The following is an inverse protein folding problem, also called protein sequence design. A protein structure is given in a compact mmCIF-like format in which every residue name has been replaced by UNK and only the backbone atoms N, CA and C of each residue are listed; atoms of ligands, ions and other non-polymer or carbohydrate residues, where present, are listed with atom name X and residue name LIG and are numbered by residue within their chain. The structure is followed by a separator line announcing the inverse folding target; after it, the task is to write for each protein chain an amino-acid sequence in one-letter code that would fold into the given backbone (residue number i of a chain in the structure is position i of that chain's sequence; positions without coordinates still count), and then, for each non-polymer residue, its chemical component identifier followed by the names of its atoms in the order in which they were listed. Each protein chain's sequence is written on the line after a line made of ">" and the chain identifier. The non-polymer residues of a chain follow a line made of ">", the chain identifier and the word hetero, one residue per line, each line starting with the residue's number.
data_IF_257985519356
#
_entry.id   IF_257985519356
#
_cell.length_a   1.000
_cell.length_b   1.000
_cell.length_c   1.000
_cell.angle_alpha   90.00
_cell.angle_beta   90.00
_cell.angle_gamma   90.00
#
_symmetry.space_group_name_H-M   'P 1'
#
loop_
_entity.id
_entity.type
_entity.pdbx_description
1 polymer ?
#
# COMPACT_ATOMS: atom_id res chain seq x y z
N UNK A 1 61.18 -85.90 -58.64
CA UNK A 1 61.34 -84.40 -59.34
C UNK A 1 60.32 -83.60 -57.69
N UNK A 2 60.93 -83.55 -57.17
CA UNK A 2 60.57 -82.18 -56.22
C UNK A 2 60.82 -81.07 -56.54
N UNK A 3 59.96 -79.93 -56.88
CA UNK A 3 60.38 -78.70 -56.63
C UNK A 3 59.89 -78.10 -55.41
N UNK A 4 60.96 -77.55 -54.32
CA UNK A 4 61.36 -76.69 -53.62
C UNK A 4 60.44 -74.94 -54.33
N UNK A 5 59.28 -74.96 -53.31
CA UNK A 5 59.33 -73.26 -53.74
C UNK A 5 60.09 -72.33 -52.80
N UNK A 6 61.22 -71.75 -53.26
CA UNK A 6 61.96 -70.89 -52.70
C UNK A 6 60.80 -69.33 -51.99
N UNK A 7 60.72 -69.14 -50.74
CA UNK A 7 59.99 -68.21 -50.32
C UNK A 7 61.07 -67.06 -50.67
N UNK A 8 60.54 -65.60 -51.19
CA UNK A 8 60.73 -64.62 -51.60
C UNK A 8 60.96 -64.48 -50.24
N UNK A 9 61.38 -64.04 -48.79
CA UNK A 9 61.53 -63.13 -47.31
C UNK A 9 61.92 -61.82 -48.55
N UNK A 10 60.31 -60.59 -48.42
CA UNK A 10 60.45 -59.50 -48.59
C UNK A 10 60.81 -58.53 -47.54
N UNK A 11 62.49 -58.13 -47.80
CA UNK A 11 63.10 -57.53 -47.17
C UNK A 11 62.28 -56.03 -46.92
N UNK A 12 61.90 -55.90 -45.99
CA UNK A 12 61.34 -54.51 -45.76
C UNK A 12 61.94 -53.43 -45.04
N UNK A 13 62.04 -52.09 -46.23
CA UNK A 13 62.86 -51.43 -45.72
C UNK A 13 62.88 -51.00 -44.39
N UNK A 14 64.25 -50.27 -43.86
CA UNK A 14 64.42 -49.83 -42.40
C UNK A 14 63.19 -48.96 -42.53
N UNK A 15 63.10 -47.95 -42.83
CA UNK A 15 62.54 -47.01 -42.92
C UNK A 15 60.55 -47.41 -42.62
N UNK A 16 60.54 -48.28 -43.14
CA UNK A 16 58.96 -49.15 -42.96
C UNK A 16 58.92 -49.85 -41.55
N UNK A 17 60.18 -50.56 -41.08
CA UNK A 17 60.18 -50.95 -40.05
C UNK A 17 59.95 -50.44 -38.73
N UNK A 18 60.49 -49.10 -38.74
CA UNK A 18 60.59 -47.81 -37.34
C UNK A 18 59.19 -47.52 -37.80
N UNK A 19 58.81 -47.51 -39.08
CA UNK A 19 57.34 -46.52 -38.88
C UNK A 19 56.24 -47.65 -38.33
N UNK A 20 56.11 -49.08 -38.85
CA UNK A 20 55.15 -50.10 -38.45
C UNK A 20 55.09 -50.28 -36.83
N UNK A 21 56.58 -50.35 -36.71
CA UNK A 21 57.11 -51.00 -35.19
C UNK A 21 57.11 -49.89 -33.82
N UNK A 22 57.20 -48.43 -34.62
CA UNK A 22 57.49 -47.61 -33.51
C UNK A 22 56.29 -46.39 -33.29
N UNK A 23 56.24 -46.10 -35.00
CA UNK A 23 55.78 -44.59 -34.73
C UNK A 23 54.02 -44.73 -35.00
N UNK A 24 53.68 -46.10 -35.42
CA UNK A 24 52.32 -46.38 -35.60
C UNK A 24 51.49 -47.07 -34.41
N UNK A 25 51.79 -47.64 -33.24
CA UNK A 25 51.93 -48.09 -31.97
C UNK A 25 51.81 -46.60 -31.28
N UNK A 26 52.70 -45.70 -31.21
CA UNK A 26 52.34 -44.47 -30.67
C UNK A 26 51.57 -43.49 -31.04
N UNK A 27 50.97 -43.65 -32.31
CA UNK A 27 50.07 -42.59 -32.89
C UNK A 27 48.86 -43.47 -32.61
N UNK A 28 49.05 -44.39 -32.40
CA UNK A 28 47.62 -45.31 -31.65
C UNK A 28 47.46 -45.36 -30.41
N UNK A 29 48.45 -45.50 -29.39
CA UNK A 29 48.54 -45.62 -28.38
C UNK A 29 47.81 -44.06 -27.60
N UNK A 30 48.53 -42.85 -28.71
CA UNK A 30 47.84 -41.30 -28.27
C UNK A 30 46.57 -41.03 -28.91
N UNK A 31 46.25 -41.98 -30.10
CA UNK A 31 44.72 -41.62 -30.01
C UNK A 31 44.05 -42.45 -29.28
N UNK A 32 44.11 -43.78 -28.42
CA UNK A 32 43.30 -44.47 -27.55
C UNK A 32 43.39 -43.37 -26.26
N UNK A 33 44.20 -42.78 -25.91
CA UNK A 33 44.50 -41.78 -24.51
C UNK A 33 43.75 -41.02 -25.18
N UNK A 34 43.68 -39.64 -26.21
CA UNK A 34 42.73 -38.43 -26.53
C UNK A 34 40.98 -39.38 -26.86
N UNK A 35 40.73 -40.46 -27.15
CA UNK A 35 39.83 -40.89 -27.00
C UNK A 35 39.18 -41.35 -25.41
N UNK A 36 40.36 -41.88 -25.28
CA UNK A 36 39.47 -41.81 -23.25
C UNK A 36 39.25 -40.82 -22.76
N UNK A 37 40.19 -39.69 -22.63
CA UNK A 37 40.03 -38.66 -22.47
C UNK A 37 38.53 -37.82 -23.37
N UNK A 38 38.12 -37.86 -23.98
CA UNK A 38 36.95 -37.47 -25.00
C UNK A 38 35.88 -37.83 -23.58
N UNK A 39 36.19 -39.33 -24.34
CA UNK A 39 34.81 -40.08 -23.68
C UNK A 39 34.60 -39.43 -21.54
N UNK A 40 35.48 -39.37 -21.18
CA UNK A 40 35.42 -38.83 -19.61
C UNK A 40 35.24 -37.33 -19.62
N UNK A 41 35.78 -36.38 -20.72
CA UNK A 41 35.17 -35.06 -20.74
C UNK A 41 33.60 -34.79 -20.91
N UNK A 42 32.54 -35.92 -22.03
CA UNK A 42 32.16 -35.64 -22.54
C UNK A 42 30.93 -36.27 -21.24
N UNK A 43 31.06 -37.29 -20.81
CA UNK A 43 30.15 -37.63 -19.65
C UNK A 43 29.79 -36.80 -18.49
N UNK A 44 30.68 -36.30 -18.22
CA UNK A 44 31.04 -35.05 -17.09
C UNK A 44 30.50 -34.01 -17.16
N UNK A 45 30.39 -33.64 -18.61
CA UNK A 45 29.65 -32.52 -19.31
C UNK A 45 28.01 -32.33 -18.92
N UNK A 46 27.86 -34.02 -19.79
CA UNK A 46 26.26 -33.89 -19.49
C UNK A 46 25.93 -34.18 -18.06
N UNK A 47 26.72 -35.00 -17.20
CA UNK A 47 26.30 -35.13 -15.93
C UNK A 47 26.27 -33.18 -15.07
N UNK A 48 27.05 -32.70 -15.49
CA UNK A 48 26.97 -31.30 -15.07
C UNK A 48 25.73 -30.48 -15.56
N UNK A 49 25.51 -30.53 -17.01
CA UNK A 49 24.11 -30.31 -17.39
C UNK A 49 23.07 -30.79 -16.62
N UNK A 50 22.68 -32.00 -16.48
CA UNK A 50 22.04 -32.86 -16.27
C UNK A 50 21.74 -32.37 -14.70
N UNK A 51 22.60 -32.11 -14.22
CA UNK A 51 22.49 -31.83 -12.43
C UNK A 51 21.83 -30.47 -12.69
N UNK A 52 22.93 -29.70 -13.49
CA UNK A 52 22.29 -28.12 -13.50
C UNK A 52 20.73 -28.08 -13.78
N UNK A 53 20.26 -28.77 -15.06
CA UNK A 53 18.60 -28.56 -15.59
C UNK A 53 17.72 -29.41 -13.99
N UNK A 54 18.22 -30.08 -13.64
CA UNK A 54 18.07 -30.72 -12.62
C UNK A 54 17.65 -29.80 -11.48
N UNK A 55 18.21 -28.38 -11.18
CA UNK A 55 18.14 -28.35 -10.07
C UNK A 55 19.24 -28.31 -8.98
N UNK A 56 20.11 -29.51 -9.07
CA UNK A 56 21.04 -30.05 -7.98
C UNK A 56 22.79 -28.86 -8.64
N UNK A 57 22.57 -27.77 -7.66
CA UNK A 57 23.56 -26.96 -8.62
C UNK A 57 24.81 -27.75 -7.70
N UNK A 58 24.31 -27.70 -6.20
CA UNK A 58 25.98 -28.84 -5.66
C UNK A 58 26.26 -29.43 -6.44
N UNK A 59 25.72 -30.87 -6.86
CA UNK A 59 26.10 -31.79 -7.69
C UNK A 59 26.79 -31.53 -9.33
N UNK A 60 26.27 -29.84 -9.93
CA UNK A 60 27.09 -29.77 -10.70
C UNK A 60 27.61 -28.81 -10.85
N UNK A 61 28.60 -28.09 -9.93
CA UNK A 61 29.37 -27.36 -9.29
C UNK A 61 30.52 -28.23 -9.35
N UNK A 62 30.23 -29.37 -8.49
CA UNK A 62 31.55 -30.35 -8.40
C UNK A 62 32.04 -31.08 -9.87
N UNK A 63 31.13 -31.43 -11.01
CA UNK A 63 31.16 -31.75 -11.90
C UNK A 63 31.92 -30.29 -12.58
N UNK A 64 31.91 -29.34 -12.79
CA UNK A 64 32.10 -27.86 -12.88
C UNK A 64 33.65 -27.59 -13.13
N UNK A 65 34.31 -27.84 -11.65
CA UNK A 65 35.59 -27.85 -11.18
C UNK A 65 36.88 -28.23 -11.79
N UNK A 66 36.54 -29.12 -12.75
CA UNK A 66 37.70 -29.62 -13.40
C UNK A 66 37.23 -30.05 -15.25
N UNK A 67 36.22 -29.20 -15.36
CA UNK A 67 35.82 -29.00 -16.82
C UNK A 67 36.58 -27.88 -17.86
N UNK A 68 37.07 -28.18 -18.73
CA UNK A 68 37.63 -26.90 -19.33
C UNK A 68 36.94 -25.75 -20.09
N UNK A 69 37.27 -24.55 -19.59
CA UNK A 69 36.51 -23.17 -20.19
C UNK A 69 35.93 -23.75 -21.46
N UNK A 70 36.79 -24.07 -22.31
CA UNK A 70 36.70 -24.08 -23.75
C UNK A 70 35.88 -25.05 -24.38
N UNK A 71 35.65 -26.17 -23.12
CA UNK A 71 34.94 -26.98 -23.97
C UNK A 71 33.28 -26.56 -24.01
N UNK A 72 33.02 -26.97 -25.02
CA UNK A 72 31.36 -26.23 -25.62
C UNK A 72 31.02 -24.75 -24.74
N UNK A 73 29.73 -24.88 -24.20
CA UNK A 73 29.48 -23.90 -23.11
C UNK A 73 29.70 -23.60 -21.76
N UNK A 74 31.06 -24.60 -21.49
CA UNK A 74 31.08 -24.66 -20.27
C UNK A 74 31.01 -23.41 -18.82
N UNK A 75 31.72 -22.34 -19.88
CA UNK A 75 31.82 -21.50 -19.13
C UNK A 75 30.11 -20.74 -18.78
N UNK A 76 29.81 -20.78 -19.86
CA UNK A 76 28.11 -20.21 -19.80
C UNK A 76 27.67 -20.75 -18.55
N UNK A 77 27.35 -22.28 -18.77
CA UNK A 77 27.39 -23.13 -17.63
C UNK A 77 27.28 -22.74 -16.29
N UNK A 78 28.16 -22.74 -15.70
CA UNK A 78 29.65 -22.36 -15.01
C UNK A 78 28.74 -21.08 -14.28
N UNK A 79 28.50 -20.03 -14.91
CA UNK A 79 27.06 -18.91 -14.64
C UNK A 79 25.76 -19.18 -13.93
N UNK A 80 25.65 -19.78 -15.14
CA UNK A 80 24.21 -20.74 -15.06
C UNK A 80 24.01 -21.40 -13.27
N UNK A 81 25.09 -22.40 -13.07
CA UNK A 81 25.52 -23.46 -12.26
C UNK A 81 25.39 -22.27 -10.80
N UNK A 82 26.52 -21.05 -10.83
CA UNK A 82 26.95 -19.83 -10.17
C UNK A 82 25.46 -19.36 -9.45
N UNK A 83 24.45 -18.56 -10.59
CA UNK A 83 23.37 -18.18 -10.33
C UNK A 83 22.50 -18.96 -9.15
N UNK A 84 22.26 -20.61 -9.75
CA UNK A 84 21.73 -21.27 -8.63
C UNK A 84 21.85 -21.53 -7.44
N UNK A 85 23.40 -21.20 -6.95
CA UNK A 85 24.45 -21.49 -6.13
C UNK A 85 23.77 -20.37 -5.07
N UNK A 86 23.32 -19.26 -5.90
CA UNK A 86 23.33 -18.17 -5.10
C UNK A 86 21.51 -18.13 -4.61
N UNK A 87 20.68 -18.44 -5.27
CA UNK A 87 19.47 -18.44 -5.04
C UNK A 87 19.29 -20.24 -3.76
N UNK A 88 20.17 -21.10 -3.90
CA UNK A 88 20.12 -21.64 -2.90
C UNK A 88 20.29 -21.42 -1.18
N UNK A 89 21.46 -20.39 -1.70
CA UNK A 89 21.88 -19.41 -0.31
C UNK A 89 21.16 -18.38 0.26
N UNK A 90 19.90 -18.13 -0.49
CA UNK A 90 19.31 -17.21 -0.11
C UNK A 90 19.42 -15.70 -0.70
N UNK A 91 20.98 -15.89 -1.47
CA UNK A 91 21.48 -14.65 -2.04
C UNK A 91 20.49 -14.40 -3.37
N UNK A 92 19.04 -13.72 -3.59
CA UNK A 92 18.48 -13.62 -4.57
C UNK A 92 18.62 -12.62 -5.37
N UNK A 93 18.93 -11.71 -4.90
CA UNK A 93 19.73 -10.38 -5.92
C UNK A 93 20.98 -10.81 -6.95
N UNK A 94 22.02 -11.57 -6.61
CA UNK A 94 23.12 -11.92 -7.22
C UNK A 94 22.34 -13.24 -8.09
N UNK A 95 21.36 -13.85 -7.14
CA UNK A 95 20.58 -15.05 -8.26
C UNK A 95 20.32 -14.90 -9.80
N UNK A 96 19.10 -13.56 -9.53
CA UNK A 96 18.28 -12.51 -10.46
C UNK A 96 19.42 -12.18 -11.43
N UNK A 97 20.56 -11.25 -11.30
CA UNK A 97 21.66 -10.55 -11.91
C UNK A 97 22.42 -11.75 -12.68
N UNK A 98 22.73 -12.98 -11.70
CA UNK A 98 23.43 -14.08 -12.55
C UNK A 98 22.29 -14.61 -13.70
N UNK A 99 21.23 -14.92 -13.61
CA UNK A 99 20.66 -15.55 -14.36
C UNK A 99 19.90 -14.59 -15.52
N UNK A 100 19.91 -13.07 -15.46
CA UNK A 100 20.30 -12.29 -16.38
C UNK A 100 21.18 -12.33 -17.29
N UNK A 101 22.42 -12.25 -16.80
CA UNK A 101 23.27 -12.11 -17.70
C UNK A 101 23.55 -13.14 -19.02
N UNK A 102 22.61 -14.37 -18.58
CA UNK A 102 22.37 -16.00 -19.53
C UNK A 102 21.70 -15.67 -20.78
N UNK A 103 20.75 -14.78 -20.54
CA UNK A 103 19.95 -14.63 -21.56
C UNK A 103 18.82 -15.36 -21.48
N UNK A 104 17.88 -15.20 -21.77
CA UNK A 104 16.55 -15.76 -22.25
C UNK A 104 16.33 -17.09 -22.59
N UNK A 105 17.35 -17.23 -23.37
CA UNK A 105 17.03 -19.23 -23.88
C UNK A 105 17.85 -19.73 -23.60
N UNK A 106 19.00 -19.55 -22.53
CA UNK A 106 19.80 -20.51 -22.16
C UNK A 106 19.62 -21.01 -20.90
N UNK A 107 18.76 -22.40 -21.38
CA UNK A 107 18.10 -23.35 -20.92
C UNK A 107 17.10 -23.11 -20.08
N UNK A 108 16.97 -22.62 -18.93
CA UNK A 108 15.24 -21.73 -17.98
C UNK A 108 15.67 -21.04 -17.74
N UNK A 109 17.05 -20.17 -17.58
CA UNK A 109 17.53 -18.64 -17.08
C UNK A 109 16.62 -18.04 -17.31
N UNK A 110 15.58 -17.67 -17.90
CA UNK A 110 14.55 -16.74 -17.54
C UNK A 110 13.47 -17.14 -16.55
N UNK A 111 13.06 -18.52 -16.54
CA UNK A 111 11.97 -19.18 -15.46
C UNK A 111 12.78 -18.81 -14.15
N UNK A 112 14.15 -19.17 -14.07
CA UNK A 112 14.97 -18.84 -12.78
C UNK A 112 14.87 -17.64 -12.41
N UNK A 113 15.67 -16.94 -13.02
CA UNK A 113 15.18 -15.06 -12.67
C UNK A 113 13.33 -14.95 -12.43
N UNK A 114 12.99 -15.35 -13.08
CA UNK A 114 11.79 -14.78 -12.17
C UNK A 114 11.75 -15.39 -10.85
N UNK A 115 11.43 -16.75 -11.01
CA UNK A 115 11.78 -17.48 -9.47
C UNK A 115 12.52 -16.39 -8.39
N UNK A 116 14.02 -16.34 -9.12
CA UNK A 116 14.44 -15.41 -8.35
C UNK A 116 13.84 -14.07 -7.21
N UNK A 117 13.54 -13.61 -8.43
CA UNK A 117 12.89 -12.14 -8.42
C UNK A 117 11.42 -12.41 -7.15
N UNK A 118 10.53 -13.52 -7.28
CA UNK A 118 9.28 -13.54 -6.27
C UNK A 118 10.00 -13.83 -4.70
N UNK A 119 11.34 -15.16 -5.19
CA UNK A 119 11.69 -15.47 -3.93
C UNK A 119 12.19 -14.08 -2.99
N UNK A 120 12.75 -12.88 -4.16
CA UNK A 120 13.35 -11.95 -2.99
C UNK A 120 12.49 -11.06 -2.44
N UNK A 121 11.40 -10.84 -3.83
CA UNK A 121 10.67 -9.91 -2.93
C UNK A 121 9.70 -10.56 -1.81
N UNK A 122 9.31 -11.79 -1.54
CA UNK A 122 9.13 -12.60 -0.34
C UNK A 122 10.23 -12.77 0.79
N UNK A 123 11.23 -12.02 0.54
CA UNK A 123 12.39 -12.21 1.68
C UNK A 123 12.03 -10.49 1.87
N UNK A 124 11.99 -9.08 1.34
CA UNK A 124 11.93 -8.27 1.13
C UNK A 124 10.52 -8.31 2.47
N UNK A 125 9.74 -8.47 2.21
CA UNK A 125 8.36 -8.75 2.81
C UNK A 125 8.30 -9.28 4.20
N UNK A 126 9.54 -10.38 4.18
CA UNK A 126 9.61 -10.47 5.70
C UNK A 126 10.56 -9.63 7.01
N UNK A 127 11.34 -9.27 6.16
CA UNK A 127 12.08 -7.84 6.36
C UNK A 127 11.87 -6.91 6.36
N UNK A 128 10.05 -6.79 6.17
CA UNK A 128 9.47 -5.38 6.37
C UNK A 128 9.96 -4.33 5.65
N UNK A 129 10.89 -4.63 4.28
CA UNK A 129 10.96 -3.81 3.57
C UNK A 129 10.00 -3.55 2.18
N UNK A 130 9.19 -2.79 2.44
CA UNK A 130 7.63 -3.50 1.76
C UNK A 130 8.30 -2.20 0.31
N UNK A 131 8.71 -1.34 0.11
CA UNK A 131 8.86 -0.48 -1.09
C UNK A 131 9.75 -1.04 -2.00
N UNK A 132 10.86 -2.08 -1.20
CA UNK A 132 11.33 -2.96 -2.37
C UNK A 132 10.96 -3.67 -2.51
N UNK A 133 10.28 -4.70 -1.82
CA UNK A 133 9.11 -5.58 -2.31
C UNK A 133 8.26 -5.03 -3.25
N UNK A 134 7.44 -3.93 -3.24
CA UNK A 134 6.81 -2.93 -3.86
C UNK A 134 7.34 -3.26 -5.76
N UNK A 135 8.71 -2.76 -5.22
CA UNK A 135 9.66 -2.36 -6.62
C UNK A 135 9.69 -3.90 -7.51
N UNK A 136 9.96 -4.92 -6.78
CA UNK A 136 10.64 -5.72 -7.41
C UNK A 136 9.77 -6.93 -8.03
N UNK A 137 8.17 -6.94 -7.56
CA UNK A 137 7.04 -7.26 -8.02
C UNK A 137 6.28 -6.64 -9.29
N UNK A 138 6.51 -5.19 -9.05
CA UNK A 138 6.11 -4.14 -10.03
C UNK A 138 6.72 -4.58 -11.43
N UNK A 139 8.18 -4.74 -11.19
CA UNK A 139 9.33 -5.61 -12.02
C UNK A 139 8.56 -6.69 -12.82
N UNK A 140 7.97 -7.48 -12.32
CA UNK A 140 7.54 -8.96 -12.78
C UNK A 140 6.64 -8.56 -13.57
N UNK A 141 5.50 -7.69 -12.66
CA UNK A 141 4.48 -7.30 -13.53
C UNK A 141 4.57 -6.64 -15.00
N UNK A 142 5.53 -5.77 -15.22
CA UNK A 142 6.28 -5.54 -15.98
C UNK A 142 6.59 -6.13 -17.34
N UNK A 143 7.48 -7.23 -16.58
CA UNK A 143 7.71 -8.65 -17.34
C UNK A 143 6.79 -9.71 -17.81
N UNK A 144 5.46 -9.66 -17.25
CA UNK A 144 4.34 -9.92 -17.79
C UNK A 144 4.29 -11.31 -16.88
N UNK A 145 5.02 -11.59 -15.28
CA UNK A 145 5.46 -13.07 -14.61
C UNK A 145 4.10 -13.36 -14.18
N UNK A 146 3.27 -14.28 -14.82
CA UNK A 146 2.08 -14.46 -14.02
C UNK A 146 2.28 -14.80 -12.31
N UNK A 147 0.98 -14.26 -11.74
CA UNK A 147 0.83 -13.95 -10.25
C UNK A 147 1.89 -13.19 -9.64
N UNK A 148 2.89 -12.03 -10.36
CA UNK A 148 2.85 -11.01 -9.66
C UNK A 148 1.73 -9.91 -9.23
N UNK A 149 1.21 -9.82 -9.60
CA UNK A 149 -0.15 -9.13 -9.46
C UNK A 149 -0.72 -9.29 -7.84
N UNK A 150 -0.74 -10.51 -7.50
CA UNK A 150 -1.52 -11.16 -6.61
C UNK A 150 -0.73 -10.24 -5.49
N UNK A 151 0.46 -10.65 -5.34
CA UNK A 151 2.06 -10.22 -4.60
C UNK A 151 2.02 -8.50 -4.25
N UNK A 152 1.47 -7.53 -5.20
CA UNK A 152 1.06 -6.26 -4.91
C UNK A 152 -0.01 -6.28 -4.05
N UNK A 153 -0.85 -6.56 -3.69
CA UNK A 153 -1.79 -6.67 -2.80
C UNK A 153 -1.11 -6.96 -1.29
N UNK A 154 -0.55 -8.33 -1.15
CA UNK A 154 0.20 -8.99 -0.02
C UNK A 154 0.99 -7.91 0.34
N UNK A 155 1.59 -7.27 -0.58
CA UNK A 155 2.86 -6.08 0.27
C UNK A 155 1.66 -5.57 1.11
N UNK A 156 0.77 -4.33 0.26
CA UNK A 156 0.08 -3.51 0.92
C UNK A 156 -0.87 -4.32 2.19
N UNK A 157 -1.27 -5.17 2.11
CA UNK A 157 -1.91 -5.97 3.34
C UNK A 157 -0.70 -5.83 4.36
N UNK A 158 0.34 -6.56 4.04
CA UNK A 158 1.35 -6.84 5.20
C UNK A 158 1.80 -5.53 5.67
N UNK A 159 1.77 -4.10 5.08
CA UNK A 159 2.39 -3.14 5.34
C UNK A 159 1.24 -2.57 6.72
N UNK A 160 0.08 -2.62 5.65
CA UNK A 160 -1.09 -2.25 6.84
C UNK A 160 -1.10 -3.00 7.96
N UNK A 161 -1.51 -4.54 8.58
CA UNK A 161 -1.12 -4.91 9.53
C UNK A 161 0.23 -4.90 10.01
N UNK A 162 1.67 -4.08 9.78
CA UNK A 162 2.99 -3.83 10.34
C UNK A 162 2.37 -2.46 11.13
N UNK A 163 2.13 -1.47 10.77
CA UNK A 163 1.91 -0.42 10.67
C UNK A 163 0.79 -0.03 11.69
N UNK A 164 -0.37 -1.13 12.07
CA UNK A 164 -1.38 -1.63 12.67
C UNK A 164 -0.44 -2.32 14.18
N UNK A 165 0.41 -3.02 13.80
CA UNK A 165 1.71 -3.49 15.04
C UNK A 165 2.33 -2.08 15.73
N UNK A 166 2.97 -1.70 15.31
CA UNK A 166 3.27 -0.39 15.44
C UNK A 166 2.70 0.73 16.18
N UNK A 167 1.08 0.81 15.64
CA UNK A 167 0.18 1.75 16.61
C UNK A 167 -0.19 0.98 17.69
N UNK A 168 -0.42 -0.59 17.96
CA UNK A 168 -0.70 -1.12 19.42
C UNK A 168 -0.08 -1.52 20.32
N UNK A 169 1.65 -1.40 19.79
CA UNK A 169 2.97 -1.15 20.70
C UNK A 169 3.10 0.29 21.77
N UNK A 170 2.25 1.15 20.65
CA UNK A 170 2.10 2.98 21.54
C UNK A 170 1.11 2.95 22.03
N UNK A 171 -0.18 2.90 21.50
CA UNK A 171 -1.48 3.10 21.91
C UNK A 171 -2.11 3.37 23.44
N UNK A 172 -0.90 2.56 24.36
CA UNK A 172 -1.24 2.82 25.47
C UNK A 172 -1.71 4.13 26.37
N UNK A 173 -0.97 5.36 25.59
CA UNK A 173 -1.10 6.33 25.90
C UNK A 173 -1.99 7.15 24.28
N UNK A 174 -3.28 8.05 25.04
CA UNK A 174 -3.45 8.79 23.84
C UNK A 174 -2.66 9.85 22.87
N UNK A 175 -1.80 9.39 21.98
CA UNK A 175 -0.84 9.80 21.54
C UNK A 175 -0.88 10.46 20.02
N UNK A 176 -1.35 12.10 19.97
CA UNK A 176 -1.45 12.16 18.64
C UNK A 176 -0.53 12.05 17.36
N UNK A 177 0.76 11.85 17.63
CA UNK A 177 1.21 11.31 16.48
C UNK A 177 1.31 10.01 16.18
N UNK A 178 0.74 9.10 16.48
CA UNK A 178 -0.11 7.82 16.28
C UNK A 178 -1.08 7.78 15.06
N UNK A 179 -1.98 8.88 15.37
CA UNK A 179 -3.56 8.58 14.55
C UNK A 179 -2.24 8.64 12.61
N UNK A 180 -1.38 8.80 12.59
CA UNK A 180 -0.71 8.71 11.31
C UNK A 180 -0.49 7.47 10.93
N UNK A 181 -0.12 6.98 11.87
CA UNK A 181 0.45 5.02 11.52
C UNK A 181 -1.32 4.35 11.28
N UNK A 182 -2.33 4.78 11.80
CA UNK A 182 -3.43 4.97 11.46
C UNK A 182 -4.00 4.47 10.29
N UNK A 183 -3.48 6.47 9.91
CA UNK A 183 -4.30 6.62 8.44
C UNK A 183 -3.17 6.03 7.58
N UNK A 184 -2.15 5.84 7.72
CA UNK A 184 -1.05 4.89 6.64
C UNK A 184 -1.44 3.27 6.46
N UNK A 185 -2.45 2.90 7.39
CA UNK A 185 -2.51 1.72 7.53
C UNK A 185 -3.71 1.22 6.52
N UNK A 186 -4.70 2.47 6.85
CA UNK A 186 -5.97 2.32 6.26
C UNK A 186 -5.77 2.95 4.75
N UNK A 187 -4.86 3.26 4.00
CA UNK A 187 -4.65 3.57 2.78
C UNK A 187 -3.65 2.60 1.98
N UNK A 188 -3.37 1.41 3.23
CA UNK A 188 -2.82 0.80 2.42
C UNK A 188 -3.66 -0.30 2.73
N UNK A 189 -4.34 -0.92 3.30
CA UNK A 189 -5.29 -1.60 3.42
C UNK A 189 -6.67 -1.57 2.14
N UNK A 190 -7.18 -0.16 1.60
CA UNK A 190 -7.96 0.20 0.55
C UNK A 190 -6.62 -0.14 -0.40
N UNK A 191 -5.37 -0.12 -0.89
CA UNK A 191 -4.52 -0.60 -1.68
C UNK A 191 -4.53 -1.68 -2.22
N UNK A 192 -4.80 -2.75 -0.67
CA UNK A 192 -4.65 -4.27 -0.72
C UNK A 192 -6.02 -4.76 -1.12
N UNK A 193 -7.16 -3.57 -1.06
CA UNK A 193 -8.38 -4.12 -2.06
C UNK A 193 -8.19 -3.75 -3.34
N UNK A 194 -7.92 -2.62 -3.76
CA UNK A 194 -7.86 -2.50 -5.14
C UNK A 194 -7.15 -3.76 -5.72
N UNK A 195 -6.11 -3.85 -5.26
CA UNK A 195 -5.10 -5.43 -5.54
C UNK A 195 -5.73 -6.56 -5.72
N UNK A 196 -6.24 -6.50 -5.31
CA UNK A 196 -6.99 -7.96 -5.29
C UNK A 196 -7.27 -9.06 -3.65
N UNK A 197 -6.49 -8.29 -2.99
CA UNK A 197 -6.04 -9.11 -1.62
C UNK A 197 -7.05 -9.75 -1.30
N UNK A 198 -7.64 -11.13 -0.75
CA UNK A 198 -8.86 -11.80 -0.16
C UNK A 198 -9.30 -10.86 1.07
N UNK A 199 -8.54 -10.59 2.00
CA UNK A 199 -8.93 -10.02 3.15
C UNK A 199 -8.48 -8.60 3.12
N UNK A 200 -8.11 -7.13 2.12
CA UNK A 200 -8.39 -6.06 2.04
C UNK A 200 -9.52 -5.46 2.35
N UNK A 201 -10.22 -5.50 1.86
CA UNK A 201 -12.11 -4.81 2.30
C UNK A 201 -12.06 -5.13 3.87
N UNK A 202 -11.87 -6.70 4.40
CA UNK A 202 -12.11 -6.95 5.82
C UNK A 202 -11.16 -5.89 6.46
N UNK A 203 -10.00 -5.54 5.95
CA UNK A 203 -9.18 -5.16 6.71
C UNK A 203 -9.48 -3.65 6.71
N UNK A 204 -9.92 -3.08 5.98
CA UNK A 204 -10.41 -1.46 5.71
C UNK A 204 -11.52 -1.19 6.72
N UNK A 205 -12.69 -2.23 6.74
CA UNK A 205 -14.00 -2.20 7.34
C UNK A 205 -13.12 -2.35 8.57
N UNK A 206 -12.44 -3.08 8.99
CA UNK A 206 -12.12 -3.49 10.96
C UNK A 206 -11.12 -2.32 11.18
N UNK A 207 -10.37 -1.16 10.17
CA UNK A 207 -9.76 -0.14 10.63
C UNK A 207 -10.67 0.92 10.73
N UNK A 208 -12.28 1.31 9.75
CA UNK A 208 -12.67 2.15 10.04
C UNK A 208 -13.72 2.00 11.71
N UNK A 209 -13.45 0.85 11.93
CA UNK A 209 -14.45 0.71 13.20
C UNK A 209 -13.09 1.06 14.60
N UNK A 210 -12.12 0.81 14.32
CA UNK A 210 -10.80 1.41 15.16
C UNK A 210 -10.76 2.56 14.94
N UNK A 211 -10.83 3.45 14.18
CA UNK A 211 -10.83 5.03 14.02
C UNK A 211 -11.87 5.41 14.45
N UNK A 212 -13.05 5.19 14.91
CA UNK A 212 -14.23 5.29 15.78
C UNK A 212 -14.12 5.20 17.24
N UNK A 213 -13.21 3.86 17.51
CA UNK A 213 -12.94 3.92 18.54
C UNK A 213 -12.20 4.36 19.41
N UNK A 214 -10.94 5.04 18.59
CA UNK A 214 -10.01 5.90 19.02
C UNK A 214 -9.97 7.43 18.85
N UNK A 215 -10.50 8.11 17.85
CA UNK A 215 -11.60 9.06 17.61
C UNK A 215 -11.99 9.52 19.40
N UNK A 216 -13.16 8.67 19.21
CA UNK A 216 -13.71 8.79 20.93
C UNK A 216 -13.13 9.10 22.17
N UNK A 217 -11.52 7.86 22.01
CA UNK A 217 -11.07 8.24 22.94
C UNK A 217 -10.03 9.85 23.05
N UNK A 218 -9.31 10.09 22.09
CA UNK A 218 -8.41 11.51 21.72
C UNK A 218 -9.74 12.22 22.25
N UNK A 219 -11.34 12.42 22.13
CA UNK A 219 -11.66 13.27 22.26
C UNK A 219 -12.42 13.43 23.71
N UNK A 220 -12.46 12.12 24.20
CA UNK A 220 -12.53 11.74 25.79
C UNK A 220 -11.48 12.80 26.84
N UNK A 221 -10.25 12.18 26.00
CA UNK A 221 -9.22 12.86 26.85
C UNK A 221 -8.92 14.39 26.47
N UNK A 222 -9.29 14.72 25.41
CA UNK A 222 -9.01 16.45 24.96
C UNK A 222 -10.26 17.13 25.84
N UNK A 223 -11.28 16.68 26.53
CA UNK A 223 -12.59 16.71 27.27
C UNK A 223 -11.86 17.17 28.76
N UNK A 224 -10.55 16.05 29.24
CA UNK A 224 -10.68 16.56 30.17
C UNK A 224 -9.56 17.70 30.70
N UNK A 225 -9.31 18.09 29.63
CA UNK A 225 -8.04 19.21 29.33
C UNK A 225 -8.76 20.60 28.91
N UNK A 226 -9.74 20.42 29.23
CA UNK A 226 -11.05 21.68 29.35
C UNK A 226 -10.63 22.23 27.45
N UNK A 227 -10.33 21.11 26.60
CA UNK A 227 -10.00 21.86 25.38
C UNK A 227 -8.59 22.60 25.32
N UNK A 228 -8.10 22.45 26.09
CA UNK A 228 -6.73 23.52 25.73
C UNK A 228 -5.51 22.79 24.83
N UNK A 229 -5.78 21.52 24.90
CA UNK A 229 -4.54 20.43 24.08
C UNK A 229 -5.19 20.19 22.29
N UNK A 230 -5.00 21.07 21.84
CA UNK A 230 -5.71 20.89 20.12
C UNK A 230 -4.69 19.72 19.80
N UNK A 231 -3.73 19.20 20.10
CA UNK A 231 -3.50 18.11 19.11
C UNK A 231 -4.28 16.55 19.89
N UNK A 232 -4.97 16.92 20.81
CA UNK A 232 -5.96 15.80 21.08
C UNK A 232 -7.00 15.67 20.08
N UNK A 233 -7.52 17.26 20.33
CA UNK A 233 -8.50 17.56 19.13
C UNK A 233 -8.14 17.31 17.48
N UNK A 234 -7.20 17.68 17.19
CA UNK A 234 -6.55 17.48 15.42
C UNK A 234 -6.84 16.00 15.65
N UNK A 235 -6.08 14.69 16.63
CA UNK A 235 -6.33 13.44 16.41
C UNK A 235 -7.59 12.94 16.11
N UNK A 236 -8.81 13.36 17.43
CA UNK A 236 -9.72 13.17 17.27
C UNK A 236 -10.38 13.21 15.88
N UNK A 237 -10.30 14.36 15.51
CA UNK A 237 -11.01 15.09 14.01
C UNK A 237 -10.52 13.96 12.46
N UNK A 238 -9.12 13.73 12.95
CA UNK A 238 -8.28 13.05 11.86
C UNK A 238 -8.88 11.71 11.93
N UNK A 239 -9.34 10.87 13.22
CA UNK A 239 -10.10 10.04 13.05
C UNK A 239 -11.51 9.95 12.61
N UNK A 240 -12.31 10.63 12.96
CA UNK A 240 -13.36 10.70 13.00
C UNK A 240 -13.50 11.29 10.82
N UNK A 241 -13.06 11.51 10.54
CA UNK A 241 -12.73 11.76 8.97
C UNK A 241 -12.33 10.74 8.31
N UNK A 242 -12.68 9.51 8.84
CA UNK A 242 -12.17 7.76 8.26
C UNK A 242 -13.20 7.20 8.54
N UNK A 243 -14.61 7.29 8.94
CA UNK A 243 -15.43 6.89 9.91
C UNK A 243 -16.68 7.19 8.58
N UNK A 244 -17.62 5.70 8.19
CA UNK A 244 -18.45 6.20 7.04
C UNK A 244 -19.55 6.78 7.26
N UNK A 245 -20.32 7.40 6.59
CA UNK A 245 -21.50 8.19 6.68
C UNK A 245 -22.41 7.54 7.46
N UNK A 246 -22.87 5.82 7.08
CA UNK A 246 -23.83 5.57 7.07
C UNK A 246 -23.91 5.22 8.98
N UNK A 247 -22.25 5.50 9.86
CA UNK A 247 -22.37 5.63 10.99
C UNK A 247 -22.03 6.80 11.90
N UNK A 248 -22.40 8.02 11.42
CA UNK A 248 -22.21 9.39 11.97
C UNK A 248 -24.06 9.20 12.03
N UNK A 249 -24.85 8.25 11.75
CA UNK A 249 -26.59 8.31 12.39
C UNK A 249 -25.99 8.56 14.19
N UNK A 250 -25.01 7.60 14.65
CA UNK A 250 -25.04 8.00 16.17
C UNK A 250 -24.84 9.59 16.76
N UNK A 251 -25.50 9.75 17.54
CA UNK A 251 -26.13 10.93 18.20
C UNK A 251 -24.67 11.25 18.84
N UNK A 252 -23.92 10.70 19.00
CA UNK A 252 -22.71 10.57 19.64
C UNK A 252 -21.81 11.42 18.64
N UNK A 253 -21.52 11.09 17.67
CA UNK A 253 -20.72 11.50 16.10
C UNK A 253 -21.19 13.26 16.10
N UNK A 254 -22.43 13.01 16.31
CA UNK A 254 -23.10 14.46 16.72
C UNK A 254 -23.00 15.48 17.38
N UNK A 255 -22.62 15.22 18.94
CA UNK A 255 -22.10 15.78 20.10
C UNK A 255 -20.62 16.31 19.76
N UNK A 256 -19.61 15.22 19.13
CA UNK A 256 -18.62 15.32 19.56
C UNK A 256 -18.26 16.28 18.51
N UNK A 257 -18.60 16.55 17.36
CA UNK A 257 -18.35 17.46 16.45
C UNK A 257 -18.80 18.88 16.79
N UNK A 258 -20.09 18.78 17.21
CA UNK A 258 -20.37 20.24 17.69
C UNK A 258 -19.17 20.54 18.91
N UNK A 259 -18.79 20.18 19.60
CA UNK A 259 -17.84 20.00 20.90
C UNK A 259 -16.46 20.48 20.12
N UNK A 260 -16.19 19.64 19.36
CA UNK A 260 -14.37 19.91 18.22
C UNK A 260 -14.96 21.53 17.59
N UNK A 261 -16.28 22.16 17.36
CA UNK A 261 -16.31 22.93 16.14
C UNK A 261 -16.68 24.32 17.46
N UNK A 262 -16.84 24.03 19.34
CA UNK A 262 -17.12 24.83 20.02
C UNK A 262 -15.91 25.38 20.65
N UNK A 263 -14.48 24.04 20.51
CA UNK A 263 -13.35 24.34 20.98
C UNK A 263 -12.19 24.84 19.89
N UNK A 264 -12.74 24.72 18.84
CA UNK A 264 -11.60 25.02 17.74
C UNK A 264 -11.23 26.06 16.87
N UNK A 265 -10.02 26.55 17.17
CA UNK A 265 -9.86 27.86 16.67
C UNK A 265 -9.24 28.04 15.30
N UNK A 266 -8.90 26.75 14.51
CA UNK A 266 -8.50 26.46 13.25
C UNK A 266 -10.23 26.26 12.53
N UNK A 267 -10.52 27.27 11.35
CA UNK A 267 -11.44 27.39 10.60
C UNK A 267 -11.96 26.32 9.39
N UNK A 268 -10.25 25.96 8.62
CA UNK A 268 -9.99 24.60 7.57
C UNK A 268 -10.74 23.54 8.59
N UNK A 269 -10.57 23.06 9.99
CA UNK A 269 -10.84 22.02 10.11
C UNK A 269 -12.58 21.94 10.44
N UNK A 270 -13.10 23.03 10.96
CA UNK A 270 -14.70 23.32 11.30
C UNK A 270 -15.13 22.99 9.82
N UNK A 271 -14.71 23.47 8.64
CA UNK A 271 -15.16 24.03 7.13
C UNK A 271 -15.30 21.96 6.97
N UNK A 272 -14.01 21.64 7.07
CA UNK A 272 -14.22 19.82 6.36
C UNK A 272 -15.19 19.25 7.39
N UNK A 273 -15.34 19.27 7.97
CA UNK A 273 -16.03 18.94 9.58
C UNK A 273 -17.51 19.44 8.92
N UNK A 274 -17.79 19.98 8.67
CA UNK A 274 -19.06 21.06 8.11
C UNK A 274 -19.42 20.12 6.62
N UNK A 275 -18.64 20.07 5.91
CA UNK A 275 -18.96 19.51 4.35
C UNK A 275 -19.18 17.93 4.78
N UNK A 276 -18.98 17.16 5.46
CA UNK A 276 -19.32 15.63 5.99
C UNK A 276 -20.43 15.60 6.82
N UNK A 277 -20.81 16.39 7.55
CA UNK A 277 -21.89 15.87 8.07
C UNK A 277 -23.47 16.02 7.55
N UNK A 278 -24.12 15.08 7.21
CA UNK A 278 -25.22 14.45 6.72
C UNK A 278 -26.36 15.03 7.22
N UNK A 279 -27.20 16.00 6.81
CA UNK A 279 -28.03 17.14 7.68
C UNK A 279 -29.16 16.85 8.37
N UNK A 280 -29.39 15.32 8.90
CA UNK A 280 -30.71 14.97 9.82
C UNK A 280 -30.39 15.22 11.34
N UNK A 281 -29.23 14.66 11.88
CA UNK A 281 -28.57 15.48 13.54
C UNK A 281 -29.23 16.65 13.44
N UNK A 282 -28.77 17.83 12.69
CA UNK A 282 -28.98 19.05 12.71
C UNK A 282 -29.88 20.01 13.48
N UNK A 283 -31.07 18.91 13.25
CA UNK A 283 -32.35 19.06 14.16
C UNK A 283 -32.17 19.00 15.69
N UNK A 284 -30.98 18.56 16.23
CA UNK A 284 -30.97 18.59 17.85
C UNK A 284 -29.79 19.85 18.25
N UNK A 285 -29.33 20.00 16.84
CA UNK A 285 -28.26 21.23 17.27
C UNK A 285 -28.56 22.55 17.57
N UNK A 286 -28.97 23.41 17.90
CA UNK A 286 -29.46 24.41 17.83
C UNK A 286 -28.77 25.18 19.37
N UNK A 287 -28.36 24.45 20.58
CA UNK A 287 -28.11 24.50 21.61
C UNK A 287 -26.28 25.17 21.56
N UNK A 288 -25.86 25.38 20.37
CA UNK A 288 -24.80 25.98 20.50
C UNK A 288 -25.03 27.59 19.25
N UNK A 289 -24.57 28.50 20.24
CA UNK A 289 -24.67 30.02 19.94
C UNK A 289 -23.67 29.80 18.76
N UNK A 290 -22.23 29.68 18.10
CA UNK A 290 -21.57 29.51 16.98
C UNK A 290 -22.33 28.95 15.76
N UNK A 291 -22.96 27.80 16.44
CA UNK A 291 -23.24 27.41 14.40
C UNK A 291 -24.62 27.78 14.04
N UNK A 292 -25.26 28.30 14.32
CA UNK A 292 -26.43 29.57 13.79
C UNK A 292 -25.86 30.64 12.80
N UNK A 293 -25.12 31.71 13.40
CA UNK A 293 -24.15 32.23 12.65
C UNK A 293 -23.85 31.93 11.62
N UNK A 294 -22.91 31.01 11.87
CA UNK A 294 -22.54 30.36 10.30
C UNK A 294 -23.19 29.31 9.15
N UNK A 295 -24.33 28.64 9.25
CA UNK A 295 -25.54 28.50 8.97
C UNK A 295 -25.99 29.69 8.48
N UNK A 296 -26.73 30.59 8.55
CA UNK A 296 -27.28 31.54 8.30
C UNK A 296 -26.00 32.61 7.56
N UNK A 297 -25.02 32.28 7.12
CA UNK A 297 -24.44 33.31 6.42
C UNK A 297 -24.61 32.64 5.12
N UNK A 298 -24.92 34.16 4.53
CA UNK A 298 -25.21 33.75 2.63
C UNK A 298 -26.77 34.26 2.37
N UNK A 299 -26.92 34.53 1.14
CA UNK A 299 -28.50 34.87 0.71
C UNK A 299 -29.21 33.12 0.98
N UNK A 300 -30.59 33.66 1.81
CA UNK A 300 -31.62 32.93 2.57
C UNK A 300 -32.94 33.55 1.27
N UNK A 301 -33.41 32.53 0.62
CA UNK A 301 -34.31 32.89 -0.40
C UNK A 301 -35.46 32.76 0.22
N UNK A 302 -36.73 33.03 0.86
CA UNK A 302 -37.98 32.49 1.22
C UNK A 302 -38.72 33.25 0.53
N UNK A 303 -39.16 33.23 -0.71
CA UNK A 303 -40.25 33.90 -1.93
C UNK A 303 -39.99 35.54 -1.21
N UNK A 304 -40.27 35.86 -0.76
CA UNK A 304 -40.25 37.50 -0.76
C UNK A 304 -39.85 38.30 0.76
N UNK A 305 -39.31 37.08 1.42
CA UNK A 305 -38.32 37.75 2.37
C UNK A 305 -37.30 37.46 2.20
N UNK A 306 -35.92 37.90 2.96
CA UNK A 306 -34.29 37.78 2.78
C UNK A 306 -34.07 37.97 4.09
N UNK A 307 -33.31 36.94 4.62
CA UNK A 307 -32.55 36.80 5.77
C UNK A 307 -31.19 36.67 5.21
N UNK A 308 -30.07 37.31 5.91
CA UNK A 308 -28.91 37.58 5.43
C UNK A 308 -28.13 37.76 6.99
N UNK A 309 -26.92 36.84 7.29
CA UNK A 309 -25.96 37.05 8.81
C UNK A 309 -24.59 37.57 8.48
N UNK A 310 -24.27 38.70 8.70
CA UNK A 310 -23.19 39.55 8.91
C UNK A 310 -22.77 39.47 10.29
N UNK A 311 -21.44 38.71 10.55
CA UNK A 311 -20.46 38.66 11.17
C UNK A 311 -20.39 40.50 12.05
N UNK A 312 -20.33 41.07 11.49
CA UNK A 312 -19.62 42.72 11.60
C UNK A 312 -21.41 42.92 12.02
N UNK A 313 -22.40 42.87 11.54
CA UNK A 313 -23.32 43.86 11.25
C UNK A 313 -24.80 42.97 12.03
N UNK A 314 -24.41 41.81 12.04
CA UNK A 314 -25.38 41.26 12.72
C UNK A 314 -26.49 40.55 11.56
N UNK A 315 -27.94 40.20 12.56
CA UNK A 315 -28.74 39.11 11.13
C UNK A 315 -29.61 40.72 10.57
N UNK A 316 -29.63 40.64 9.75
CA UNK A 316 -29.86 41.38 8.50
C UNK A 316 -31.50 40.79 8.21
N UNK A 317 -32.54 41.36 8.11
CA UNK A 317 -33.72 40.78 7.63
C UNK A 317 -34.96 41.85 6.81
N UNK A 318 -35.55 41.21 6.18
CA UNK A 318 -36.73 41.50 5.39
C UNK A 318 -38.47 42.14 6.15
N UNK A 319 -38.15 41.04 7.09
CA UNK A 319 -39.39 41.28 8.28
C UNK A 319 -38.46 42.24 9.06
N UNK A 320 -39.77 42.72 9.89
CA UNK A 320 -40.08 43.98 10.95
C UNK A 320 -39.40 43.40 12.08
N UNK A 321 -37.95 43.54 12.15
CA UNK A 321 -37.40 43.31 13.11
C UNK A 321 -37.53 44.49 13.93
N UNK A 322 -38.93 44.85 15.56
CA UNK A 322 -39.16 46.10 16.31
C UNK A 322 -37.91 46.68 16.60
N UNK A 323 -38.07 48.10 17.71
CA UNK A 323 -37.35 49.22 18.34
C UNK A 323 -36.11 48.28 19.03
N UNK A 324 -35.91 46.97 18.88
CA UNK A 324 -34.75 46.50 19.76
C UNK A 324 -33.51 46.75 19.33
N UNK A 325 -32.59 47.56 20.40
CA UNK A 325 -31.30 47.82 20.43
C UNK A 325 -30.20 46.87 20.23
N UNK A 326 -30.46 45.62 20.43
CA UNK A 326 -29.71 44.92 20.36
C UNK A 326 -30.45 43.50 20.08
N UNK A 327 -29.58 42.47 19.50
CA UNK A 327 -30.15 40.96 19.10
C UNK A 327 -28.94 40.13 19.47
N UNK A 328 -29.79 39.01 19.70
CA UNK A 328 -28.61 37.80 20.32
C UNK A 328 -29.39 36.88 20.04
N UNK A 329 -28.50 35.63 20.05
CA UNK A 329 -29.18 34.09 19.50
C UNK A 329 -28.59 33.44 20.51
N UNK A 330 -29.85 32.10 21.27
CA UNK A 330 -29.98 31.47 22.31
C UNK A 330 -30.77 30.46 22.06
N UNK A 331 -30.23 29.00 21.97
CA UNK A 331 -31.20 28.06 21.86
C UNK A 331 -31.61 27.82 20.59
N UNK A 332 -31.27 28.31 19.32
CA UNK A 332 -31.81 28.52 18.20
C UNK A 332 -33.06 29.80 18.08
N UNK A 333 -33.04 30.55 19.22
CA UNK A 333 -34.10 31.34 19.20
C UNK A 333 -33.06 33.11 19.16
N UNK A 334 -33.50 34.11 18.35
CA UNK A 334 -33.49 35.62 18.19
C UNK A 334 -33.92 36.09 19.27
N UNK A 335 -32.88 36.92 20.43
CA UNK A 335 -33.93 37.67 20.96
C UNK A 335 -33.41 39.16 20.82
N UNK A 336 -34.30 40.12 21.16
CA UNK A 336 -34.52 41.13 20.94
C UNK A 336 -34.66 41.72 22.13
N UNK A 337 -33.51 42.93 22.53
CA UNK A 337 -33.29 43.47 24.05
C UNK A 337 -33.58 45.25 23.30
N UNK A 338 -35.05 45.58 23.81
CA UNK A 338 -35.30 47.03 24.04
C UNK A 338 -35.39 47.48 26.12
N UNK A 339 -33.98 48.32 25.97
CA UNK A 339 -34.08 48.94 27.38
C UNK A 339 -33.95 47.50 28.66
N UNK A 340 -34.43 46.87 29.13
CA UNK A 340 -34.54 46.17 30.52
C UNK A 340 -35.88 45.11 29.88
N UNK A 341 -36.53 44.77 28.81
CA UNK A 341 -36.88 44.39 28.45
C UNK A 341 -36.97 43.19 27.14
N UNK A 342 -36.82 42.14 27.37
CA UNK A 342 -36.29 41.02 26.60
C UNK A 342 -37.81 40.73 25.80
N UNK A 343 -37.69 40.16 24.53
CA UNK A 343 -38.53 39.45 23.85
C UNK A 343 -38.10 38.94 22.64
N UNK A 344 -38.62 37.50 22.29
CA UNK A 344 -38.38 36.26 21.18
C UNK A 344 -38.71 37.29 20.15
N UNK A 345 -38.04 37.07 18.77
CA UNK A 345 -38.39 37.35 17.66
C UNK A 345 -38.36 36.84 16.49
N UNK A 346 -37.47 35.32 16.63
CA UNK A 346 -37.29 34.60 15.67
C UNK A 346 -36.75 33.24 16.75
N UNK A 347 -37.51 32.04 16.14
CA UNK A 347 -36.93 30.73 16.07
C UNK A 347 -36.70 30.06 15.32
N UNK A 348 -35.16 29.75 14.48
CA UNK A 348 -34.59 28.80 13.82
C UNK A 348 -35.08 27.64 13.66
N UNK A 349 -35.01 26.70 12.99
CA UNK A 349 -35.49 25.58 12.87
C UNK A 349 -34.94 24.84 11.68
N UNK A 350 -33.78 24.11 11.67
CA UNK A 350 -33.29 24.14 9.81
C UNK A 350 -33.96 22.12 9.83
N UNK A 351 -34.43 22.60 8.50
CA UNK A 351 -34.58 21.30 7.98
C UNK A 351 -33.81 20.22 7.05
N UNK A 352 -33.00 21.14 6.13
CA UNK A 352 -31.89 20.57 5.34
C UNK A 352 -30.97 21.32 5.38
N UNK A 353 -29.86 21.10 4.44
CA UNK A 353 -28.46 21.70 4.32
C UNK A 353 -29.04 22.99 3.36
N UNK A 354 -29.95 22.77 2.47
CA UNK A 354 -30.10 24.31 1.97
C UNK A 354 -31.90 24.65 2.26
N UNK A 355 -32.59 24.13 3.46
CA UNK A 355 -33.90 24.34 3.62
C UNK A 355 -34.08 24.77 5.53
N UNK A 356 -34.63 25.74 5.62
CA UNK A 356 -34.70 26.30 7.19
C UNK A 356 -35.62 26.81 7.41
N UNK A 357 -36.84 26.03 8.54
CA UNK A 357 -38.13 26.86 9.29
C UNK A 357 -37.76 27.94 10.19
N UNK A 358 -38.56 29.35 9.98
CA UNK A 358 -38.14 30.45 10.93
C UNK A 358 -39.78 30.51 11.09
N UNK A 359 -39.81 30.55 12.56
CA UNK A 359 -41.27 30.54 13.60
C UNK A 359 -40.69 32.22 13.73
N UNK A 360 -41.73 33.15 12.94
CA UNK A 360 -41.62 34.70 13.62
C UNK A 360 -42.57 34.49 14.93
N UNK A 361 -42.36 35.04 16.03
CA UNK A 361 -42.60 35.15 17.30
C UNK A 361 -43.79 36.50 17.00
N UNK A 362 -42.97 37.79 16.25
CA UNK A 362 -43.87 38.72 16.27
C UNK A 362 -45.49 38.79 14.98
N UNK A 363 -45.18 38.07 14.38
CA UNK A 363 -46.54 37.53 13.17
C UNK A 363 -46.72 36.41 13.44
N UNK A 364 -46.31 35.44 14.45
CA UNK A 364 -47.42 33.92 14.85
C UNK A 364 -46.77 33.09 13.90
N UNK A 365 -45.36 33.22 13.13
CA UNK A 365 -46.12 32.28 11.35
C UNK A 365 -44.89 31.77 11.22
N UNK A 366 -44.70 30.44 10.31
CA UNK A 366 -43.54 30.16 9.75
C UNK A 366 -43.41 30.70 8.50
N UNK A 367 -42.10 30.67 8.28
CA UNK A 367 -41.49 31.30 7.02
C UNK A 367 -40.49 29.34 6.63
N UNK A 368 -40.72 29.00 5.35
CA UNK A 368 -40.26 28.59 4.58
C UNK A 368 -38.20 28.99 3.44
N UNK A 369 -37.51 29.11 4.21
CA UNK A 369 -36.01 29.47 3.27
C UNK A 369 -35.44 28.26 2.87
N UNK A 370 -34.68 28.84 1.88
CA UNK A 370 -34.30 28.26 0.83
C UNK A 370 -32.89 28.42 0.74
N UNK A 371 -31.92 27.78 0.25
CA UNK A 371 -30.71 28.45 -0.42
C UNK A 371 -31.02 28.36 -2.03
#
# INVERSE_FOLDING_TARGET
>A
MKREKGEKKKQISVKKAVWLGIVLPCVLLLGLGTFGLWTAVEGRYTFMQEAAEAGDFQAAERAASVMPDFYRDTATLRKYIQAGRFFENGDYERADAGFSELGDDYLDAKERRIESKFAWGDQQLKEKEFEKAEEIFRELIIEGAAGAEEKIGEVYYSQAKYLLEIYDMSSGDCDPEMVSYLEDAYDCAMKAEINGHPEGAALESALEERFYAEGIKYFEEALQWDGEDMALWEAACSCFVHVPEERENAGDYFMLTCIIVENSDDEKIVEELMERMDFEPVRRTMACWRFLPIYMEGDWESGRHVFTYDWEDGIATSLEIGNAQTYYIQNGVCYGQAGSSEFRLYEFRPVSADTMEIYSFLEEKSYTLKR
#
